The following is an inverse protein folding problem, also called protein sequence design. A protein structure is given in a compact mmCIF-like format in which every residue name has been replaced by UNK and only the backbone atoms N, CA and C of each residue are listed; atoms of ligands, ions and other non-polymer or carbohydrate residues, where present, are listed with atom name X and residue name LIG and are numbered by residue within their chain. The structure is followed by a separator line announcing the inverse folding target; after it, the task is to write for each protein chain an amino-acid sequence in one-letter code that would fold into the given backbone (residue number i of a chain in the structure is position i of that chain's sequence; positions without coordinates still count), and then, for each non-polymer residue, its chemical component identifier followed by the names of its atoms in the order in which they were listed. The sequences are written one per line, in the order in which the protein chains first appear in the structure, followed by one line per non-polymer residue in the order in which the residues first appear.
data_IF_301825842946
#
_entry.id   IF_301825842946
#
_cell.length_a   1.000
_cell.length_b   1.000
_cell.length_c   1.000
_cell.angle_alpha   90.00
_cell.angle_beta   90.00
_cell.angle_gamma   90.00
#
_symmetry.space_group_name_H-M   'P 1'
#
loop_
_entity.id
_entity.type
_entity.pdbx_description
1 polymer ?
#
# COMPACT_ATOMS: atom_id res chain seq x y z
N UNK A 1 -4.89 0.31 19.25
CA UNK A 1 -3.63 -0.78 19.26
C UNK A 1 -3.83 -1.22 18.04
N UNK A 2 -2.80 -1.94 16.95
CA UNK A 2 -3.01 -3.21 16.36
C UNK A 2 -1.62 -3.83 16.44
N UNK A 3 -1.93 -5.88 16.54
CA UNK A 3 -0.74 -6.32 16.69
C UNK A 3 -0.29 -6.31 15.05
N UNK A 4 1.00 -6.37 15.65
CA UNK A 4 2.41 -6.66 14.40
C UNK A 4 2.66 -7.87 14.38
N UNK A 5 3.56 -8.27 12.93
CA UNK A 5 4.03 -9.38 12.58
C UNK A 5 4.61 -10.21 13.57
N UNK A 6 5.44 -9.38 14.45
CA UNK A 6 6.17 -10.03 15.95
C UNK A 6 5.18 -10.26 17.28
N UNK A 7 3.72 -9.93 17.08
CA UNK A 7 2.98 -10.03 18.01
C UNK A 7 2.92 -9.03 19.19
N UNK A 8 3.50 -8.10 18.83
CA UNK A 8 4.04 -6.92 19.41
C UNK A 8 2.59 -5.62 19.10
N UNK A 9 2.07 -4.84 20.28
CA UNK A 9 1.06 -4.36 20.07
C UNK A 9 1.40 -2.33 20.34
N UNK A 10 1.06 -2.43 19.07
CA UNK A 10 1.45 -0.90 19.04
C UNK A 10 0.47 0.22 18.94
N UNK A 11 0.15 1.16 19.07
CA UNK A 11 -0.48 2.35 19.22
C UNK A 11 -1.17 2.33 17.61
N UNK A 12 -2.54 2.52 17.64
CA UNK A 12 -3.01 3.50 16.71
C UNK A 12 -3.13 4.82 17.03
N UNK A 13 -2.53 6.02 16.59
CA UNK A 13 -3.18 7.14 16.80
C UNK A 13 -3.85 7.79 16.26
N UNK A 14 -4.11 7.69 15.16
CA UNK A 14 -5.06 7.94 13.93
C UNK A 14 -5.48 7.26 13.24
N UNK A 15 -6.83 7.99 12.49
CA UNK A 15 -7.47 6.51 11.05
C UNK A 15 -7.51 8.12 10.20
N UNK A 16 -7.69 7.93 8.97
CA UNK A 16 -7.75 8.71 7.73
C UNK A 16 -6.97 8.38 6.50
N UNK A 17 -7.50 9.37 5.46
CA UNK A 17 -7.31 8.76 4.22
C UNK A 17 -5.85 9.16 3.39
N UNK A 18 -5.23 8.53 2.41
CA UNK A 18 -3.91 8.78 2.00
C UNK A 18 -4.25 8.72 0.55
N UNK A 19 -3.34 9.66 -0.21
CA UNK A 19 -3.61 9.70 -1.46
C UNK A 19 -1.91 9.38 -1.80
N UNK A 20 -1.67 7.72 -2.21
CA UNK A 20 -0.46 7.76 -3.22
C UNK A 20 -0.04 8.43 -4.42
N UNK A 21 0.62 9.21 -5.14
CA UNK A 21 1.38 9.45 -6.40
C UNK A 21 1.77 8.71 -6.70
N UNK A 22 1.34 7.35 -7.50
CA UNK A 22 2.06 6.39 -8.50
C UNK A 22 2.68 7.54 -9.77
N UNK A 23 3.89 6.93 -10.22
CA UNK A 23 4.08 6.78 -11.60
C UNK A 23 4.23 5.98 -12.40
N UNK A 24 4.21 5.58 -13.18
CA UNK A 24 4.79 4.56 -14.27
C UNK A 24 4.67 5.27 -15.74
N UNK A 25 6.22 4.72 -15.64
CA UNK A 25 7.26 5.79 -17.02
C UNK A 25 6.75 5.48 -17.88
N UNK A 26 5.44 4.97 -18.41
CA UNK A 26 4.76 4.97 -19.57
C UNK A 26 3.54 5.46 -20.00
N UNK A 27 2.63 5.56 -18.33
CA UNK A 27 1.44 5.28 -17.97
C UNK A 27 0.76 7.01 -17.51
N UNK A 28 1.74 7.62 -17.33
CA UNK A 28 1.64 9.19 -16.40
C UNK A 28 1.12 8.76 -15.19
N UNK A 29 1.21 10.16 -14.58
CA UNK A 29 0.80 10.02 -12.94
C UNK A 29 -0.35 9.44 -12.86
N UNK A 30 -0.51 8.26 -11.61
CA UNK A 30 -1.74 8.11 -11.16
C UNK A 30 -1.88 8.26 -9.95
N UNK A 31 -3.35 8.75 -9.28
CA UNK A 31 -3.17 9.22 -7.60
C UNK A 31 -4.11 7.95 -7.23
N UNK A 32 -3.80 6.94 -6.34
CA UNK A 32 -4.65 5.76 -5.72
C UNK A 32 -4.93 6.72 -4.39
N UNK A 33 -6.46 6.41 -3.90
CA UNK A 33 -6.82 6.97 -2.09
C UNK A 33 -7.04 5.47 -1.50
N UNK A 34 -6.31 5.47 -0.57
CA UNK A 34 -6.28 4.56 0.39
C UNK A 34 -6.93 4.76 1.49
N UNK A 35 -8.53 4.46 1.65
CA UNK A 35 -9.41 5.09 2.97
C UNK A 35 -9.15 4.14 4.02
N UNK A 36 -9.45 4.95 5.41
CA UNK A 36 -9.43 4.48 6.31
C UNK A 36 -8.46 3.12 7.05
N UNK A 37 -7.27 4.55 6.11
CA UNK A 37 -5.88 4.05 6.97
C UNK A 37 -5.33 4.61 8.24
N UNK A 38 -4.41 3.10 9.51
CA UNK A 38 -4.60 3.66 10.49
C UNK A 38 -2.69 4.44 10.72
N UNK A 39 -2.72 5.46 11.29
CA UNK A 39 -1.69 5.92 11.57
C UNK A 39 -0.91 5.49 13.00
N UNK A 40 0.05 4.59 12.84
CA UNK A 40 0.74 4.46 13.75
C UNK A 40 2.38 4.77 13.87
N UNK A 41 2.82 5.93 14.25
CA UNK A 41 3.97 6.31 14.39
C UNK A 41 4.86 5.59 14.62
N UNK A 42 4.87 4.11 15.43
CA UNK A 42 6.37 3.29 15.73
C UNK A 42 6.16 2.60 14.92
N UNK A 43 5.93 2.49 13.76
CA UNK A 43 6.03 1.74 12.41
C UNK A 43 6.89 2.31 11.45
N UNK A 44 7.94 1.50 11.53
CA UNK A 44 9.42 2.29 10.68
C UNK A 44 8.67 2.53 9.06
N UNK A 45 7.87 1.98 8.76
CA UNK A 45 7.41 1.86 7.85
C UNK A 45 5.45 1.55 7.11
N UNK A 46 5.39 2.68 6.10
CA UNK A 46 4.06 2.04 6.17
C UNK A 46 3.48 0.60 5.18
N UNK A 47 2.54 -0.26 6.06
CA UNK A 47 2.38 -1.64 5.59
C UNK A 47 1.05 -1.48 4.74
N UNK A 48 1.07 -2.02 3.64
CA UNK A 48 0.13 -2.26 2.62
C UNK A 48 -0.64 -3.81 2.80
N UNK A 49 -1.61 -3.66 3.66
CA UNK A 49 -2.41 -5.51 3.43
C UNK A 49 -2.74 -5.88 2.73
N UNK A 50 -2.51 -6.83 1.77
CA UNK A 50 -2.79 -8.08 0.93
C UNK A 50 -4.06 -8.29 0.84
N UNK A 51 -4.89 -8.82 2.40
CA UNK A 51 -6.16 -9.26 2.83
C UNK A 51 -7.04 -8.00 2.38
N UNK A 52 -6.70 -7.05 2.95
CA UNK A 52 -7.70 -5.91 2.77
C UNK A 52 -8.02 -5.34 0.74
N UNK A 53 -6.62 -5.74 0.63
CA UNK A 53 -7.00 -5.70 -1.56
C UNK A 53 -7.90 -6.45 -1.54
N UNK A 54 -7.96 -8.21 -1.35
CA UNK A 54 -8.70 -8.37 -1.27
C UNK A 54 -9.87 -8.28 -0.99
N UNK A 55 -10.35 -8.12 -0.09
CA UNK A 55 -10.99 -7.77 0.52
C UNK A 55 -11.98 -6.28 -0.33
N UNK A 56 -11.40 -5.92 -1.51
CA UNK A 56 -12.10 -5.08 -2.28
C UNK A 56 -12.04 -5.66 -3.89
N UNK A 57 -11.84 -6.86 -3.59
CA UNK A 57 -12.44 -7.39 -4.95
C UNK A 57 -10.88 -7.58 -6.24
N UNK A 58 -9.79 -6.99 -5.18
CA UNK A 58 -8.61 -6.82 -6.38
C UNK A 58 -7.48 -8.08 -6.20
N UNK A 59 -7.26 -8.42 -7.65
CA UNK A 59 -6.16 -9.88 -7.52
C UNK A 59 -5.04 -9.32 -6.97
N UNK A 60 -4.03 -10.13 -6.22
CA UNK A 60 -2.59 -9.91 -6.15
C UNK A 60 -1.79 -11.10 -6.63
N UNK A 61 -1.27 -10.99 -7.71
CA UNK A 61 -0.01 -11.89 -8.07
C UNK A 61 1.36 -11.40 -7.79
N UNK A 62 1.74 -12.96 -7.47
CA UNK A 62 3.62 -12.77 -7.40
C UNK A 62 4.58 -13.53 -8.13
N UNK A 63 5.40 -12.75 -9.34
CA UNK A 63 5.86 -14.14 -9.91
C UNK A 63 7.49 -13.15 -10.19
N UNK A 64 8.71 -13.84 -10.20
CA UNK A 64 10.24 -13.48 -10.78
C UNK A 64 9.86 -12.39 -9.86
N UNK A 65 9.68 -12.40 -8.31
CA UNK A 65 10.41 -11.12 -7.48
C UNK A 65 9.48 -9.16 -7.92
N UNK A 66 8.25 -9.77 -8.18
CA UNK A 66 7.39 -8.67 -8.69
C UNK A 66 5.82 -9.10 -8.02
N UNK A 67 5.44 -8.11 -7.48
CA UNK A 67 4.29 -8.12 -7.16
C UNK A 67 3.27 -6.98 -8.25
N UNK A 68 2.02 -7.61 -8.42
CA UNK A 68 1.23 -6.74 -9.13
C UNK A 68 -0.35 -6.81 -8.32
N UNK A 69 -0.87 -5.56 -8.52
CA UNK A 69 -2.24 -5.76 -7.83
C UNK A 69 -2.80 -5.65 -9.23
N UNK A 70 -4.12 -6.11 -9.29
CA UNK A 70 -5.06 -6.55 -10.92
C UNK A 70 -6.49 -6.00 -10.67
N UNK A 71 -6.94 -4.87 -11.21
CA UNK A 71 -8.26 -4.35 -11.14
C UNK A 71 -9.21 -5.58 -11.50
N UNK A 72 -10.39 -5.17 -11.53
CA UNK A 72 -11.60 -5.82 -11.99
C UNK A 72 -11.51 -5.91 -13.56
N UNK A 73 -10.85 -5.35 -14.02
CA UNK A 73 -10.70 -5.06 -15.45
C UNK A 73 -9.46 -5.63 -16.16
N UNK A 74 -9.09 -6.40 -15.27
CA UNK A 74 -7.78 -6.92 -15.88
C UNK A 74 -6.51 -6.38 -15.60
N UNK A 75 -6.50 -4.92 -15.83
CA UNK A 75 -5.52 -3.52 -15.31
C UNK A 75 -4.72 -3.88 -14.39
N UNK A 76 -3.21 -3.53 -14.53
CA UNK A 76 -2.61 -3.57 -13.13
C UNK A 76 -2.69 -2.09 -12.41
N UNK A 77 -2.84 -1.84 -11.66
CA UNK A 77 -3.30 -0.77 -10.77
C UNK A 77 -1.82 -0.09 -9.56
N UNK A 78 -1.31 -1.59 -9.42
CA UNK A 78 -0.40 -1.28 -8.71
C UNK A 78 0.67 -2.06 -8.83
N UNK A 79 2.39 -1.70 -8.63
CA UNK A 79 3.24 -2.88 -9.27
C UNK A 79 3.97 -2.46 -7.55
N UNK A 80 4.64 -3.73 -7.11
CA UNK A 80 6.08 -3.88 -6.08
C UNK A 80 7.22 -4.49 -6.31
N UNK A 81 8.30 -4.25 -6.48
CA UNK A 81 9.45 -4.71 -6.94
C UNK A 81 9.56 -5.39 -4.96
N UNK A 82 10.11 -7.01 -4.87
CA UNK A 82 11.01 -7.07 -4.28
C UNK A 82 12.17 -7.00 -3.82
N UNK A 83 12.24 -6.23 -2.55
CA UNK A 83 14.10 -6.41 -2.24
C UNK A 83 13.60 -6.87 -0.91
N UNK A 84 14.64 -8.04 -0.54
CA UNK A 84 14.82 -9.07 0.11
C UNK A 84 13.43 -10.37 0.18
N UNK A 85 13.10 -9.63 1.27
CA UNK A 85 11.47 -10.71 1.51
C UNK A 85 10.78 -9.45 1.52
N UNK A 86 10.35 -8.40 1.27
CA UNK A 86 8.88 -7.06 1.28
C UNK A 86 9.17 -6.85 -0.04
N UNK A 87 8.12 -6.93 -0.81
CA UNK A 87 7.04 -6.09 -1.67
C UNK A 87 7.29 -4.84 -1.65
N UNK A 88 7.78 -3.91 -2.12
CA UNK A 88 8.13 -2.94 -2.09
C UNK A 88 7.52 -1.78 -3.11
N UNK A 89 6.70 -1.08 -3.06
CA UNK A 89 5.93 0.16 -3.91
C UNK A 89 7.04 1.52 -4.09
N UNK A 90 7.37 1.35 -5.25
CA UNK A 90 8.16 2.98 -5.79
C UNK A 90 6.85 3.75 -6.08
N UNK A 91 7.15 4.45 -4.97
CA UNK A 91 6.65 6.10 -5.25
C UNK A 91 7.33 7.29 -5.53
N UNK A 92 6.73 8.07 -6.29
CA UNK A 92 7.45 8.87 -6.09
C UNK A 92 6.88 10.59 -5.79
N UNK A 93 7.90 10.23 -4.24
CA UNK A 93 7.68 11.50 -3.32
C UNK A 93 6.31 11.91 -2.90
N UNK A 94 5.77 10.64 -2.34
CA UNK A 94 4.12 11.09 -1.71
C UNK A 94 4.25 12.45 -0.89
N UNK A 95 3.85 13.68 -0.81
CA UNK A 95 3.02 14.39 0.19
C UNK A 95 2.52 13.43 0.91
N UNK A 96 2.47 12.55 1.83
CA UNK A 96 1.37 12.14 2.63
C UNK A 96 0.52 13.76 3.28
N UNK A 97 -0.67 13.61 3.19
CA UNK A 97 -1.83 14.51 4.05
C UNK A 97 -2.98 13.73 4.90
N UNK A 98 -2.68 13.95 5.81
CA UNK A 98 -3.90 13.36 6.71
C UNK A 98 -4.99 14.30 6.59
N UNK A 99 -6.32 14.15 5.48
CA UNK A 99 -7.25 15.18 5.70
C UNK A 99 -8.08 14.89 6.93
N UNK A 100 -8.86 15.81 7.53
CA UNK A 100 -9.28 15.57 8.73
C UNK A 100 -10.90 15.82 8.23
#
# INVERSE_FOLDING_TARGET
MVEVINSEKVEVTGVGDIVLFLHEDDEGPRNITLSNVLYVPKLGRDLFSIGRIEEKGFKVEFLNGEAKVIGKNGETVLTAKRKERLHIIKENKSSVYITD
#
